data_IF_881933619867
#
_entry.id   IF_881933619867
#
_cell.length_a   1.000
_cell.length_b   1.000
_cell.length_c   1.000
_cell.angle_alpha   90.00
_cell.angle_beta   90.00
_cell.angle_gamma   90.00
#
_symmetry.space_group_name_H-M   'P 1'
#
loop_
_entity.id
_entity.type
_entity.pdbx_description
1 polymer ?
#
# COMPACT_ATOMS: atom_id res chain seq x y z
N UNK A 1 30.07 30.76 3.24
CA UNK A 1 29.64 29.33 3.87
C UNK A 1 28.70 28.66 3.53
N UNK A 2 28.62 27.94 2.29
CA UNK A 2 27.83 27.88 1.32
C UNK A 2 26.89 26.12 2.26
N UNK A 3 25.31 26.58 3.24
CA UNK A 3 24.91 25.39 3.91
C UNK A 3 24.21 24.51 2.98
N UNK A 4 24.23 25.06 1.08
CA UNK A 4 23.56 24.22 0.51
C UNK A 4 23.68 23.12 -0.26
N UNK A 5 25.09 22.13 0.05
CA UNK A 5 25.94 21.72 -1.10
C UNK A 5 26.26 19.86 -0.80
N UNK A 6 24.90 19.86 0.50
CA UNK A 6 25.01 18.69 0.85
C UNK A 6 23.29 18.35 0.87
N UNK A 7 22.39 17.14 0.21
CA UNK A 7 21.44 16.70 0.27
C UNK A 7 21.73 16.25 1.74
N UNK A 8 21.14 16.48 3.03
CA UNK A 8 21.01 15.54 4.01
C UNK A 8 21.04 14.11 3.59
N UNK A 9 21.60 13.05 3.55
CA UNK A 9 22.11 12.27 3.22
C UNK A 9 20.80 11.31 3.51
N UNK A 10 20.07 10.80 3.37
CA UNK A 10 19.14 10.21 4.14
C UNK A 10 19.81 8.80 4.25
N UNK A 11 20.14 8.70 5.19
CA UNK A 11 20.81 7.14 5.87
C UNK A 11 20.34 6.28 5.49
N UNK A 12 18.97 5.99 5.38
CA UNK A 12 18.01 4.94 5.64
C UNK A 12 17.98 4.90 3.75
N UNK A 13 18.01 6.26 2.67
CA UNK A 13 18.22 5.73 1.10
C UNK A 13 19.71 4.94 1.10
N UNK A 14 20.88 4.93 1.36
CA UNK A 14 22.08 4.75 1.60
C UNK A 14 22.34 3.35 2.59
N UNK A 15 20.94 2.63 2.63
CA UNK A 15 20.97 1.28 3.85
C UNK A 15 20.69 0.31 2.69
N UNK A 16 21.99 -0.63 3.23
CA UNK A 16 22.14 -2.07 2.42
C UNK A 16 20.80 -2.48 2.41
N UNK A 17 19.64 -3.17 1.93
CA UNK A 17 19.15 -3.89 2.25
C UNK A 17 19.59 -5.80 1.19
N UNK A 18 19.95 -6.55 2.47
CA UNK A 18 20.34 -7.74 2.19
C UNK A 18 18.65 -8.49 1.69
N UNK A 19 18.78 -8.99 0.84
CA UNK A 19 17.48 -9.54 0.03
C UNK A 19 18.02 -11.60 -0.09
N UNK A 20 18.97 -11.97 0.46
CA UNK A 20 19.39 -12.95 0.71
C UNK A 20 19.02 -13.40 1.82
N UNK A 21 18.82 -13.33 2.71
CA UNK A 21 18.32 -13.29 4.07
C UNK A 21 17.05 -14.18 4.64
N UNK A 22 17.51 -15.71 4.86
CA UNK A 22 16.53 -17.01 4.67
C UNK A 22 15.61 -16.61 5.86
N UNK A 23 15.53 -15.60 6.31
CA UNK A 23 14.38 -15.40 7.42
C UNK A 23 12.70 -15.50 7.39
N UNK A 24 12.24 -15.90 7.89
CA UNK A 24 10.73 -16.30 7.60
C UNK A 24 10.15 -14.57 7.28
N UNK A 25 9.34 -14.92 6.59
CA UNK A 25 8.86 -13.52 6.41
C UNK A 25 7.59 -13.06 7.64
N UNK A 26 8.42 -11.61 8.45
CA UNK A 26 7.15 -11.49 9.43
C UNK A 26 5.92 -11.71 9.38
N UNK A 27 5.47 -11.29 8.44
CA UNK A 27 4.25 -11.06 7.94
C UNK A 27 3.80 -11.90 6.70
N UNK A 28 2.51 -12.36 6.98
CA UNK A 28 1.67 -13.43 5.76
C UNK A 28 2.23 -12.84 4.73
N UNK A 29 1.89 -13.32 3.58
CA UNK A 29 1.60 -13.45 2.15
C UNK A 29 0.87 -11.98 1.98
N UNK A 30 -0.54 -12.02 2.41
CA UNK A 30 -1.41 -11.32 2.60
C UNK A 30 -1.98 -10.96 3.95
N UNK A 31 -1.95 -9.75 4.25
CA UNK A 31 -2.39 -9.00 5.68
C UNK A 31 -3.98 -8.48 5.37
N UNK A 32 -4.81 -8.41 7.02
CA UNK A 32 -6.08 -7.98 6.88
C UNK A 32 -6.61 -6.64 6.04
N UNK A 33 -5.37 -5.93 5.73
CA UNK A 33 -5.46 -4.44 5.22
C UNK A 33 -5.81 -4.77 3.89
N UNK A 34 -5.23 -5.70 3.22
CA UNK A 34 -4.96 -6.63 1.86
C UNK A 34 -6.61 -6.73 1.71
N UNK A 35 -7.38 -6.72 2.73
CA UNK A 35 -9.07 -6.78 2.23
C UNK A 35 -9.55 -6.51 2.66
N UNK A 36 -11.07 -5.81 2.14
CA UNK A 36 -11.70 -4.82 2.05
C UNK A 36 -12.16 -4.94 3.75
N UNK A 37 -12.03 -5.78 4.35
CA UNK A 37 -12.29 -5.77 6.07
C UNK A 37 -11.65 -5.14 6.57
N UNK A 38 -10.52 -4.85 5.94
CA UNK A 38 -9.59 -3.67 6.74
C UNK A 38 -9.88 -2.13 6.47
N UNK A 39 -10.28 -2.14 4.88
CA UNK A 39 -10.80 -0.77 4.63
C UNK A 39 -12.16 -0.19 5.30
N UNK A 40 -13.26 -1.01 5.83
CA UNK A 40 -14.27 -0.86 7.08
C UNK A 40 -15.59 -1.20 6.04
N UNK A 41 -15.46 -1.87 4.89
CA UNK A 41 -16.59 -2.52 4.22
C UNK A 41 -16.76 -3.76 4.45
N UNK A 42 -17.88 -3.67 4.79
CA UNK A 42 -18.52 -5.49 4.99
C UNK A 42 -18.94 -5.90 3.71
N UNK A 43 -18.20 -7.98 3.32
CA UNK A 43 -18.17 -8.24 2.46
C UNK A 43 -19.75 -8.59 1.37
N UNK A 44 -20.28 -7.66 1.72
CA UNK A 44 -21.63 -7.46 0.92
C UNK A 44 -21.90 -7.29 -0.28
N UNK A 45 -22.21 -7.86 -1.40
CA UNK A 45 -22.14 -7.40 -2.70
C UNK A 45 -22.52 -6.10 -2.89
N UNK A 46 -21.99 -4.76 -3.02
CA UNK A 46 -21.93 -3.39 -3.32
C UNK A 46 -22.60 -3.46 -4.87
N UNK A 47 -23.32 -4.40 -5.72
CA UNK A 47 -23.62 -4.31 -6.39
C UNK A 47 -24.83 -3.61 -6.89
N UNK A 48 -25.95 -3.23 -6.17
CA UNK A 48 -26.93 -2.66 -5.84
C UNK A 48 -26.37 -1.10 -6.38
N UNK A 49 -25.72 -0.65 -4.95
CA UNK A 49 -25.50 0.72 -4.83
C UNK A 49 -24.38 1.01 -6.51
N UNK A 50 -23.41 0.34 -6.98
CA UNK A 50 -22.81 0.59 -8.09
C UNK A 50 -24.18 0.67 -8.94
N UNK A 51 -25.15 -0.39 -9.44
CA UNK A 51 -26.32 -0.14 -10.37
C UNK A 51 -26.45 1.33 -10.27
N UNK A 52 -26.96 1.82 -9.05
CA UNK A 52 -27.88 3.21 -8.35
C UNK A 52 -27.21 4.19 -9.14
N UNK A 53 -25.14 4.12 -8.89
CA UNK A 53 -24.77 4.87 -9.11
C UNK A 53 -23.93 5.20 -10.23
N UNK A 54 -24.23 4.46 -11.17
CA UNK A 54 -23.56 3.98 -12.53
C UNK A 54 -23.71 4.99 -13.62
N UNK A 55 -22.30 5.72 -13.91
CA UNK A 55 -22.28 6.81 -14.64
C UNK A 55 -23.09 6.87 -15.92
N UNK A 56 -23.07 8.19 -16.92
CA UNK A 56 -23.97 7.80 -18.14
C UNK A 56 -23.30 7.41 -19.22
N UNK A 57 -22.07 6.50 -19.22
CA UNK A 57 -21.35 6.42 -20.45
C UNK A 57 -21.26 4.55 -20.04
N UNK A 58 -21.81 4.24 -19.51
CA UNK A 58 -21.62 2.64 -19.08
C UNK A 58 -22.91 2.23 -19.99
N UNK A 59 -23.08 2.78 -20.98
CA UNK A 59 -24.72 2.08 -21.88
C UNK A 59 -24.31 1.54 -23.13
#
# INVERSE_FOLDING_TARGET
MDILDQPERDNDAERVVDFESEEAPVLPEQTRDDTERGWGESSYSNDDRLLEDRPPHWG
#
